data_IF_345508056737
#
_entry.id   IF_345508056737
#
_cell.length_a   1.000
_cell.length_b   1.000
_cell.length_c   1.000
_cell.angle_alpha   90.00
_cell.angle_beta   90.00
_cell.angle_gamma   90.00
#
_symmetry.space_group_name_H-M   'P 1'
#
loop_
_entity.id
_entity.type
_entity.pdbx_description
1 polymer ?
#
# COMPACT_ATOMS: atom_id res chain seq x y z
N UNK A 1 31.45 8.68 18.48
CA UNK A 1 30.97 9.29 17.68
C UNK A 1 29.31 9.32 17.35
N UNK A 2 28.83 10.76 17.66
CA UNK A 2 26.93 10.77 16.80
C UNK A 2 27.40 10.80 15.47
N UNK A 3 26.79 9.90 14.90
CA UNK A 3 26.28 9.79 13.77
C UNK A 3 25.35 10.97 13.15
N UNK A 4 26.09 12.35 12.49
CA UNK A 4 25.11 13.11 11.94
C UNK A 4 24.13 12.60 10.85
N UNK A 5 23.12 12.20 10.81
CA UNK A 5 21.63 11.94 9.81
C UNK A 5 21.63 12.66 8.95
N UNK A 6 22.30 12.64 7.74
CA UNK A 6 22.18 13.33 6.43
C UNK A 6 20.65 14.44 6.53
N UNK A 7 19.73 13.48 7.00
CA UNK A 7 18.59 13.58 6.36
C UNK A 7 17.79 14.47 7.15
N UNK A 8 18.29 14.53 8.76
CA UNK A 8 17.54 15.40 9.94
C UNK A 8 17.29 17.02 9.48
N UNK A 9 17.95 17.80 8.54
CA UNK A 9 17.17 19.29 8.03
C UNK A 9 16.70 18.85 6.98
N UNK A 10 16.39 18.34 5.97
CA UNK A 10 15.37 17.92 5.28
C UNK A 10 13.86 17.28 5.90
N UNK A 11 13.94 16.67 7.08
CA UNK A 11 12.69 16.38 7.72
C UNK A 11 11.86 17.64 8.37
N UNK A 12 13.02 18.52 9.06
CA UNK A 12 12.34 19.46 9.62
C UNK A 12 11.64 20.52 8.33
N UNK A 13 12.62 20.70 7.54
CA UNK A 13 11.82 21.34 6.10
C UNK A 13 10.58 20.96 5.38
N UNK A 14 10.61 19.62 5.38
CA UNK A 14 9.10 18.86 5.08
C UNK A 14 8.21 18.86 5.90
N UNK A 15 8.34 19.44 7.59
CA UNK A 15 7.39 19.71 8.44
C UNK A 15 6.83 21.00 7.81
N UNK A 16 8.19 22.24 7.85
CA UNK A 16 7.59 23.86 7.85
C UNK A 16 7.22 23.70 6.35
N UNK A 17 7.48 22.83 5.14
CA UNK A 17 6.84 22.98 4.49
C UNK A 17 4.80 22.84 4.53
N UNK A 18 5.28 20.97 5.45
CA UNK A 18 3.68 20.42 5.67
C UNK A 18 2.90 21.85 6.01
N UNK A 19 3.27 22.54 7.34
CA UNK A 19 3.12 23.41 8.14
C UNK A 19 1.79 24.91 7.26
N UNK A 20 3.23 25.46 5.97
CA UNK A 20 2.94 26.23 5.57
C UNK A 20 1.78 25.80 4.29
N UNK A 21 1.77 24.53 3.89
CA UNK A 21 0.39 23.98 3.02
C UNK A 21 -0.37 23.61 4.06
N UNK A 22 -0.50 23.42 5.02
CA UNK A 22 -1.84 23.64 5.63
C UNK A 22 -2.63 24.79 6.03
N UNK A 23 -1.72 26.06 6.28
CA UNK A 23 -2.00 27.26 6.23
C UNK A 23 -2.81 28.12 4.98
N UNK A 24 -2.19 27.41 3.69
CA UNK A 24 -2.91 27.90 2.89
C UNK A 24 -4.37 27.55 2.46
N UNK A 25 -4.57 26.60 2.96
CA UNK A 25 -6.12 25.99 3.43
C UNK A 25 -6.77 26.65 4.84
N UNK A 26 -5.89 27.28 6.01
CA UNK A 26 -6.66 27.27 7.13
C UNK A 26 -6.62 29.06 7.29
N UNK A 27 -6.27 29.62 6.46
CA UNK A 27 -5.43 31.06 6.67
C UNK A 27 -5.58 31.41 8.02
N UNK A 28 -4.78 30.63 8.98
CA UNK A 28 -4.67 30.98 10.03
C UNK A 28 -2.82 31.95 10.67
N UNK A 29 -3.03 33.00 10.81
CA UNK A 29 -1.31 33.34 11.06
C UNK A 29 -0.85 32.70 12.21
N UNK A 30 -1.78 32.22 13.27
CA UNK A 30 -0.81 31.12 14.32
C UNK A 30 -0.29 29.86 13.76
N UNK A 31 -0.26 29.64 12.40
CA UNK A 31 0.72 28.29 12.12
C UNK A 31 1.85 29.14 11.03
N UNK A 32 2.14 30.25 10.89
CA UNK A 32 2.86 30.64 10.33
C UNK A 32 4.29 31.25 11.20
N UNK A 33 3.96 31.63 12.47
CA UNK A 33 4.48 32.01 13.38
C UNK A 33 5.33 30.44 14.40
N UNK A 34 3.99 29.44 14.19
CA UNK A 34 4.44 28.47 14.80
C UNK A 34 5.87 27.26 13.87
N UNK A 35 5.74 27.88 12.77
CA UNK A 35 6.33 27.08 11.28
C UNK A 35 7.89 28.02 11.84
N UNK A 36 7.86 29.41 11.83
CA UNK A 36 9.08 30.07 12.22
C UNK A 36 9.64 30.10 12.59
N UNK A 37 9.00 29.43 13.97
CA UNK A 37 9.74 29.22 15.61
C UNK A 37 10.49 27.77 15.76
N UNK A 38 9.41 26.84 15.03
CA UNK A 38 10.21 24.79 14.81
C UNK A 38 11.74 25.58 13.83
N UNK A 39 11.33 26.33 12.42
CA UNK A 39 12.23 26.49 12.03
C UNK A 39 13.92 26.91 12.31
N UNK A 40 13.15 28.50 12.78
CA UNK A 40 14.68 29.05 13.79
C UNK A 40 15.59 28.02 14.64
N UNK A 41 14.57 27.26 15.87
CA UNK A 41 14.78 26.78 16.89
C UNK A 41 15.89 25.59 16.53
N UNK A 42 15.29 24.68 15.05
CA UNK A 42 16.23 23.91 14.79
C UNK A 42 17.15 24.81 14.15
N UNK A 43 17.26 25.56 13.26
CA UNK A 43 19.11 25.92 12.79
C UNK A 43 19.82 26.29 14.10
N UNK A 44 18.93 27.05 15.46
CA UNK A 44 19.99 27.18 16.72
C UNK A 44 20.76 26.01 17.80
N UNK A 45 19.51 25.09 17.47
CA UNK A 45 20.03 24.07 18.26
C UNK A 45 20.05 22.41 17.63
N UNK A 46 20.56 21.93 17.61
CA UNK A 46 21.08 20.87 16.49
C UNK A 46 20.65 19.32 17.75
N UNK A 47 20.04 19.72 19.15
CA UNK A 47 19.15 18.38 19.96
C UNK A 47 18.19 18.27 19.44
N UNK A 48 17.36 20.12 18.95
CA UNK A 48 16.08 20.06 19.04
C UNK A 48 15.84 19.04 18.10
N UNK A 49 16.49 20.05 16.52
CA UNK A 49 16.52 19.15 15.60
C UNK A 49 16.47 17.99 15.48
N UNK A 50 17.19 16.98 16.18
CA UNK A 50 17.19 15.41 16.45
C UNK A 50 16.28 14.86 16.83
N UNK A 51 16.02 15.45 18.34
CA UNK A 51 14.41 14.93 18.93
C UNK A 51 13.32 15.19 17.62
N UNK A 52 12.98 15.98 17.41
CA UNK A 52 11.95 16.63 16.37
C UNK A 52 12.20 15.31 15.11
N UNK A 53 13.28 15.38 14.24
CA UNK A 53 13.37 13.95 13.61
C UNK A 53 13.16 12.49 14.14
N UNK A 54 13.56 12.55 15.44
CA UNK A 54 13.05 11.15 15.66
C UNK A 54 11.48 11.01 16.25
N UNK A 55 11.09 11.68 16.59
CA UNK A 55 9.78 11.90 16.99
C UNK A 55 8.76 11.67 15.95
N UNK A 56 9.36 12.55 14.59
CA UNK A 56 8.89 12.20 13.45
C UNK A 56 8.92 11.09 12.38
N UNK A 57 10.20 9.92 12.44
CA UNK A 57 10.78 8.70 11.99
C UNK A 57 9.53 7.63 13.17
N UNK A 58 9.69 8.10 14.29
CA UNK A 58 8.45 7.21 14.78
C UNK A 58 6.94 7.72 14.53
N UNK A 59 6.66 8.18 13.97
CA UNK A 59 5.31 8.44 13.60
C UNK A 59 5.33 8.29 12.43
N UNK A 60 6.56 8.02 11.47
CA UNK A 60 6.14 7.72 10.35
C UNK A 60 6.45 5.91 9.97
N UNK A 61 6.97 5.44 11.42
CA UNK A 61 7.18 3.78 11.48
C UNK A 61 5.73 3.48 11.76
N UNK A 62 5.38 3.85 12.83
CA UNK A 62 3.98 3.65 12.92
C UNK A 62 2.82 3.97 11.94
N UNK A 63 2.89 4.89 11.09
CA UNK A 63 2.10 4.94 10.06
C UNK A 63 2.49 3.37 9.05
N UNK A 64 3.49 3.62 8.38
CA UNK A 64 3.97 2.39 7.72
C UNK A 64 3.84 0.90 8.54
N UNK A 65 3.07 0.62 9.18
CA UNK A 65 2.71 -0.49 9.95
C UNK A 65 1.06 -0.75 9.28
N UNK A 66 0.72 0.36 9.61
CA UNK A 66 -0.93 1.02 9.40
C UNK A 66 -1.53 1.11 7.56
N UNK A 67 -0.98 1.62 7.08
CA UNK A 67 -0.77 1.96 5.75
C UNK A 67 -0.85 0.45 4.76
N UNK A 68 -0.06 0.07 4.76
CA UNK A 68 0.21 -1.10 3.93
C UNK A 68 -1.49 -1.87 4.40
N UNK A 69 -1.98 -2.13 5.33
CA UNK A 69 -2.97 -2.69 5.97
C UNK A 69 -4.54 -2.03 5.13
N UNK A 70 -4.72 -0.66 5.57
CA UNK A 70 -5.35 0.20 4.97
C UNK A 70 -5.08 -0.14 3.09
N UNK A 71 -3.83 0.12 2.71
CA UNK A 71 -3.92 -0.12 1.10
C UNK A 71 -4.54 -1.23 0.23
N UNK A 72 -3.83 -2.29 1.11
CA UNK A 72 -3.99 -3.78 0.95
C UNK A 72 -5.67 -4.47 0.79
N UNK A 73 -6.14 -3.89 2.04
CA UNK A 73 -8.03 -4.02 2.12
C UNK A 73 -8.52 -3.24 1.11
N UNK A 74 -8.11 -1.72 0.72
CA UNK A 74 -8.76 -1.26 0.01
C UNK A 74 -8.36 -1.92 -1.52
N UNK A 75 -7.46 -2.32 -2.06
CA UNK A 75 -7.24 -2.91 -3.25
C UNK A 75 -8.39 -4.16 -3.14
N UNK A 76 -8.16 -4.99 -2.31
CA UNK A 76 -8.81 -5.92 -2.03
C UNK A 76 -10.38 -5.84 -2.27
N UNK A 77 -10.71 -4.80 -2.16
CA UNK A 77 -12.49 -4.26 -2.09
C UNK A 77 -12.74 -3.41 -3.47
N UNK A 78 -12.01 -2.73 -3.63
CA UNK A 78 -11.82 -2.26 -5.12
C UNK A 78 -11.13 -2.61 -6.16
N UNK A 79 -10.68 -3.83 -6.50
CA UNK A 79 -10.28 -4.35 -7.65
C UNK A 79 -10.30 -5.82 -7.67
N UNK A 80 -9.65 -6.72 -6.78
CA UNK A 80 -10.09 -8.22 -6.55
C UNK A 80 -11.30 -8.50 -6.04
N UNK A 81 -12.29 -7.76 -5.23
CA UNK A 81 -13.19 -8.51 -5.07
C UNK A 81 -14.25 -7.95 -6.27
N UNK A 82 -14.49 -7.16 -6.53
CA UNK A 82 -15.56 -7.45 -8.02
C UNK A 82 -14.82 -7.52 -9.11
N UNK A 83 -13.32 -8.14 -9.28
CA UNK A 83 -13.24 -8.94 -10.41
C UNK A 83 -13.87 -10.43 -10.30
N UNK A 84 -13.33 -10.85 -8.42
CA UNK A 84 -14.21 -12.22 -8.11
C UNK A 84 -15.81 -12.38 -8.52
N UNK A 85 -16.58 -10.92 -8.52
CA UNK A 85 -17.83 -11.16 -8.57
C UNK A 85 -18.27 -11.28 -9.79
N UNK A 86 -17.68 -10.48 -11.04
CA UNK A 86 -17.54 -10.33 -12.45
C UNK A 86 -17.28 -11.74 -12.83
N UNK A 87 -16.39 -12.68 -12.09
CA UNK A 87 -15.89 -13.87 -13.02
C UNK A 87 -16.61 -14.52 -12.66
N UNK A 88 -17.63 -14.57 -11.16
CA UNK A 88 -18.67 -15.28 -10.77
C UNK A 88 -19.67 -15.25 -11.79
N UNK A 89 -19.87 -14.21 -12.82
CA UNK A 89 -21.24 -13.85 -13.47
C UNK A 89 -20.92 -14.42 -14.58
N UNK A 90 -19.55 -13.88 -15.33
CA UNK A 90 -19.36 -14.47 -16.44
C UNK A 90 -18.75 -15.60 -16.69
N UNK A 91 -18.58 -16.66 -15.89
CA UNK A 91 -18.32 -18.20 -15.71
C UNK A 91 -19.44 -18.96 -15.94
N UNK A 92 -19.11 -19.58 -17.03
CA UNK A 92 -19.98 -20.69 -17.27
C UNK A 92 -20.62 -21.58 -15.72
N UNK A 93 -21.65 -21.65 -15.38
CA UNK A 93 -21.90 -22.14 -14.01
C UNK A 93 -21.20 -23.48 -14.24
N UNK A 94 -20.91 -24.62 -14.72
CA UNK A 94 -20.62 -26.15 -14.96
C UNK A 94 -18.63 -26.40 -14.90
N UNK A 95 -18.06 -24.80 -14.24
CA UNK A 95 -17.01 -25.38 -14.47
C UNK A 95 -16.24 -26.14 -13.03
N UNK A 96 -16.74 -25.88 -11.60
CA UNK A 96 -16.74 -25.94 -10.55
C UNK A 96 -18.29 -27.13 -10.30
N UNK A 97 -17.65 -28.75 -10.23
CA UNK A 97 -18.52 -29.60 -9.77
C UNK A 97 -18.50 -29.59 -8.25
N UNK A 98 -19.87 -28.99 -7.88
CA UNK A 98 -20.05 -28.05 -6.63
C UNK A 98 -20.55 -29.72 -5.77
N UNK A 99 -21.52 -30.19 -6.16
CA UNK A 99 -22.13 -30.99 -6.12
C UNK A 99 -21.49 -32.59 -6.41
N UNK A 100 -21.17 -33.08 -5.29
CA UNK A 100 -20.62 -34.85 -5.18
C UNK A 100 -21.68 -35.92 -6.19
N UNK A 101 -22.34 -35.56 -7.05
CA UNK A 101 -23.47 -36.14 -7.86
C UNK A 101 -23.08 -37.18 -8.85
N UNK A 102 -21.61 -37.69 -8.79
CA UNK A 102 -21.17 -38.79 -9.78
C UNK A 102 -20.57 -39.57 -8.84
N UNK A 103 -20.46 -41.02 -9.31
CA UNK A 103 -19.67 -41.86 -8.39
C UNK A 103 -17.79 -41.97 -8.98
N UNK A 104 -17.62 -40.82 -10.23
CA UNK A 104 -16.57 -40.96 -10.87
C UNK A 104 -15.88 -39.28 -11.03
N UNK A 105 -15.40 -38.77 -10.57
CA UNK A 105 -14.34 -37.66 -11.04
C UNK A 105 -13.83 -37.66 -12.65
N UNK A 106 -13.84 -39.12 -13.34
CA UNK A 106 -13.05 -38.99 -14.19
C UNK A 106 -14.53 -38.40 -15.79
N UNK A 107 -14.05 -37.50 -16.64
CA UNK A 107 -14.72 -37.41 -17.32
C UNK A 107 -14.70 -38.33 -18.81
N UNK A 108 -15.55 -38.94 -18.87
CA UNK A 108 -15.77 -40.02 -20.35
C UNK A 108 -15.86 -38.86 -21.92
N UNK A 109 -14.61 -38.67 -22.28
CA UNK A 109 -13.83 -37.74 -23.23
C UNK A 109 -14.00 -38.92 -24.58
N UNK A 110 -15.16 -38.22 -25.25
CA UNK A 110 -15.32 -38.93 -27.11
C UNK A 110 -13.95 -38.42 -27.52
N UNK A 111 -12.57 -39.04 -27.86
CA UNK A 111 -11.98 -37.89 -28.42
C UNK A 111 -11.48 -39.17 -29.55
N UNK A 112 -11.36 -38.85 -30.55
CA UNK A 112 -11.10 -39.32 -32.13
C UNK A 112 -9.61 -39.43 -32.39
N UNK A 113 -8.55 -40.47 -31.89
CA UNK A 113 -7.26 -40.75 -31.93
C UNK A 113 -6.73 -40.26 -33.22
N UNK A 114 -6.20 -39.63 -33.63
CA UNK A 114 -5.30 -39.44 -34.87
C UNK A 114 -3.61 -39.70 -34.94
N UNK A 115 -3.19 -40.06 -36.10
CA UNK A 115 -2.11 -40.49 -35.97
C UNK A 115 -0.84 -39.65 -35.79
N UNK A 116 -1.33 -38.22 -35.94
CA UNK A 116 -0.44 -36.66 -34.85
C UNK A 116 -0.55 -37.29 -34.06
N UNK A 117 -1.40 -37.45 -32.77
CA UNK A 117 -1.30 -37.50 -31.39
C UNK A 117 -0.40 -38.49 -30.66
N UNK A 118 -0.23 -39.56 -31.45
CA UNK A 118 0.71 -40.68 -30.89
C UNK A 118 2.42 -40.35 -31.52
N UNK A 119 3.01 -39.00 -32.55
CA UNK A 119 4.23 -38.21 -32.44
C UNK A 119 5.30 -37.76 -31.59
N UNK A 120 4.33 -37.06 -30.81
CA UNK A 120 4.57 -36.06 -29.67
C UNK A 120 3.63 -37.18 -28.11
N UNK A 121 4.83 -37.92 -27.59
CA UNK A 121 4.06 -38.37 -26.31
C UNK A 121 4.21 -37.75 -25.08
N UNK A 122 4.76 -36.50 -25.12
CA UNK A 122 5.17 -35.33 -24.16
C UNK A 122 4.62 -34.00 -24.56
#
# INVERSE_FOLDING_TARGET
MKQKNPNTALTVLTIIVGLLVVNFFVKNEVLVWVAIAIGGLSILSSLIRNTIHFLWMKLADILGLIIPKIILSLVFFLIVTPLGVFSRWLSPKEQLILKNDKDSTFFDVDKKFEKSFFEKPW
#
